data_IF_471367366279
#
_entry.id   IF_471367366279
#
_cell.length_a   1.000
_cell.length_b   1.000
_cell.length_c   1.000
_cell.angle_alpha   90.00
_cell.angle_beta   90.00
_cell.angle_gamma   90.00
#
_symmetry.space_group_name_H-M   'P 1'
#
loop_
_entity.id
_entity.type
_entity.pdbx_description
1 polymer ?
#
# COMPACT_ATOMS: atom_id res chain seq x y z
N UNK A 1 0.42 29.20 59.39
CA UNK A 1 -0.06 27.77 58.63
C UNK A 1 0.72 27.81 57.17
N UNK A 2 1.29 26.88 56.56
CA UNK A 2 1.01 24.94 56.78
C UNK A 2 0.12 24.73 56.00
N UNK A 3 -0.02 24.24 54.56
CA UNK A 3 1.10 22.76 54.48
C UNK A 3 1.21 23.05 52.90
N UNK A 4 2.65 22.22 52.51
CA UNK A 4 3.17 21.26 52.90
C UNK A 4 2.53 19.69 51.80
N UNK A 5 2.77 19.82 51.18
CA UNK A 5 2.76 18.35 50.51
C UNK A 5 4.43 18.02 49.39
N UNK A 6 5.37 17.06 50.48
CA UNK A 6 6.40 16.32 49.77
C UNK A 6 6.19 15.50 48.59
N UNK A 7 7.03 15.26 47.57
CA UNK A 7 7.21 14.21 46.52
C UNK A 7 7.78 12.81 47.52
N UNK A 8 7.29 11.71 46.44
CA UNK A 8 9.08 10.94 45.72
C UNK A 8 8.79 10.37 44.71
N UNK A 9 10.18 10.13 43.79
CA UNK A 9 10.12 8.90 43.10
C UNK A 9 10.25 8.56 41.48
N UNK A 10 10.65 8.72 40.67
CA UNK A 10 11.96 8.21 40.23
C UNK A 10 12.81 8.53 39.32
N UNK A 11 13.77 8.74 38.88
CA UNK A 11 14.28 8.00 37.40
C UNK A 11 14.32 6.51 36.66
N UNK A 12 14.19 6.05 36.24
CA UNK A 12 14.68 5.17 35.42
C UNK A 12 15.57 4.99 34.39
N UNK A 13 16.53 4.44 34.90
CA UNK A 13 17.67 4.43 33.57
C UNK A 13 17.36 3.24 32.27
N UNK A 14 17.52 3.12 31.37
CA UNK A 14 17.19 1.92 30.68
C UNK A 14 18.63 1.31 29.70
N UNK A 15 18.62 0.23 30.67
CA UNK A 15 19.81 -0.54 29.65
C UNK A 15 19.40 -1.38 28.76
N UNK A 16 20.30 -1.87 27.80
CA UNK A 16 19.43 -2.20 26.31
C UNK A 16 19.72 -3.57 26.19
N UNK A 17 19.27 -4.73 27.60
CA UNK A 17 19.57 -5.78 26.91
C UNK A 17 18.32 -6.56 27.77
N UNK A 18 17.07 -5.85 28.19
CA UNK A 18 16.19 -6.59 28.70
C UNK A 18 14.94 -6.69 27.42
N UNK A 19 14.53 -7.50 26.55
CA UNK A 19 13.58 -7.38 25.77
C UNK A 19 12.76 -8.88 26.16
N UNK A 20 11.49 -7.94 26.61
CA UNK A 20 10.11 -8.73 26.69
C UNK A 20 10.06 -10.08 25.38
N UNK A 21 10.38 -11.34 26.12
CA UNK A 21 9.72 -12.27 25.21
C UNK A 21 8.07 -12.16 24.86
N UNK A 22 7.66 -11.86 23.91
CA UNK A 22 6.54 -12.32 23.36
C UNK A 22 6.08 -13.81 23.52
N UNK A 23 5.02 -13.62 24.35
CA UNK A 23 4.36 -14.91 24.84
C UNK A 23 3.76 -15.12 23.61
N UNK A 24 4.00 -16.41 23.00
CA UNK A 24 3.76 -17.07 21.76
C UNK A 24 2.04 -17.42 22.46
N UNK A 25 1.28 -16.97 22.01
CA UNK A 25 0.09 -17.51 21.60
C UNK A 25 -0.15 -18.80 21.19
N UNK A 26 0.15 -19.63 22.34
CA UNK A 26 0.08 -21.36 22.14
C UNK A 26 -1.60 -21.68 21.07
N UNK A 27 -2.34 -21.70 19.87
CA UNK A 27 -3.02 -22.81 19.90
C UNK A 27 -3.42 -24.18 20.42
N UNK A 28 -4.37 -24.44 21.17
CA UNK A 28 -4.98 -25.63 21.97
C UNK A 28 -4.75 -26.86 20.52
N UNK A 29 -3.89 -27.50 20.21
CA UNK A 29 -3.64 -28.83 19.27
C UNK A 29 -4.97 -29.72 20.20
N UNK A 30 -6.16 -30.07 19.23
CA UNK A 30 -6.68 -31.12 19.79
C UNK A 30 -5.42 -32.55 20.01
N UNK A 31 -6.37 -32.97 21.03
CA UNK A 31 -5.78 -34.60 21.88
C UNK A 31 -6.27 -35.52 21.10
N UNK A 32 -5.11 -36.42 20.39
CA UNK A 32 -5.37 -37.50 20.08
C UNK A 32 -5.20 -38.42 20.93
N UNK A 33 -6.77 -38.84 21.23
CA UNK A 33 -7.05 -40.17 21.58
C UNK A 33 -6.88 -41.63 21.35
N UNK A 34 -6.29 -42.45 21.15
CA UNK A 34 -5.40 -43.47 21.35
C UNK A 34 -5.83 -44.42 22.76
N UNK A 35 -7.52 -45.47 22.29
CA UNK A 35 -7.43 -46.41 23.62
C UNK A 35 -8.70 -47.04 23.39
N UNK A 36 -8.37 -48.25 23.23
CA UNK A 36 -9.66 -49.49 23.45
C UNK A 36 -10.63 -49.65 23.08
N UNK A 37 -11.13 -50.80 22.94
CA UNK A 37 -12.36 -51.73 22.72
C UNK A 37 -12.61 -51.97 23.98
N UNK A 38 -13.26 -52.14 24.71
CA UNK A 38 -13.71 -53.29 25.40
C UNK A 38 -15.23 -53.43 25.14
N UNK A 39 -16.36 -54.77 25.29
CA UNK A 39 -17.11 -55.57 25.22
C UNK A 39 -18.19 -54.77 26.54
N UNK A 40 -19.47 -55.21 25.30
CA UNK A 40 -20.76 -55.29 26.67
C UNK A 40 -21.87 -56.26 25.69
N UNK A 41 -22.36 -57.00 26.25
CA UNK A 41 -22.48 -58.46 26.08
C UNK A 41 -23.99 -58.99 25.38
N UNK A 42 -23.97 -59.54 24.48
CA UNK A 42 -24.81 -60.74 24.41
C UNK A 42 -25.59 -62.18 25.46
N UNK A 43 -26.20 -62.17 25.85
CA UNK A 43 -27.13 -63.58 26.09
C UNK A 43 -28.19 -63.52 25.75
N UNK A 44 -28.76 -64.54 24.65
CA UNK A 44 -29.21 -65.52 24.88
C UNK A 44 -30.26 -65.52 25.14
N UNK A 45 -31.63 -66.17 25.00
CA UNK A 45 -31.75 -67.27 24.30
C UNK A 45 -33.10 -67.49 23.33
N UNK A 46 -33.42 -68.38 22.33
CA UNK A 46 -33.31 -70.04 22.56
C UNK A 46 -34.82 -70.05 21.35
N UNK A 47 -34.93 -70.64 20.81
CA UNK A 47 -34.23 -72.61 20.59
C UNK A 47 -34.92 -73.35 19.17
N UNK A 48 -33.30 -74.04 18.89
CA UNK A 48 -33.81 -75.06 18.21
C UNK A 48 -34.53 -75.37 16.95
N UNK A 49 -34.08 -75.88 15.79
CA UNK A 49 -33.80 -77.57 15.66
C UNK A 49 -32.49 -77.01 14.61
N UNK A 50 -32.10 -77.76 15.06
CA UNK A 50 -30.38 -78.95 13.95
C UNK A 50 -31.49 -80.00 13.30
N UNK A 51 -31.12 -80.05 12.13
CA UNK A 51 -31.84 -81.27 11.12
C UNK A 51 -30.76 -81.79 10.39
N UNK A 52 -29.66 -82.56 10.42
CA UNK A 52 -28.77 -83.14 9.50
C UNK A 52 -28.77 -84.88 9.08
N UNK A 53 -28.87 -85.23 8.37
CA UNK A 53 -28.21 -85.08 6.91
C UNK A 53 -28.65 -85.78 5.49
N UNK A 54 -28.13 -85.95 4.59
CA UNK A 54 -28.18 -86.82 3.88
C UNK A 54 -29.18 -87.25 2.75
N UNK A 55 -29.24 -86.31 1.56
CA UNK A 55 -29.92 -87.06 0.29
C UNK A 55 -28.91 -87.95 -0.19
N UNK A 56 -29.87 -88.93 -0.42
CA UNK A 56 -29.91 -90.03 -1.46
C UNK A 56 -30.59 -90.76 -2.50
N UNK A 57 -30.92 -91.39 -3.51
CA UNK A 57 -31.98 -91.61 -4.38
C UNK A 57 -32.82 -90.94 -4.39
N UNK A 58 -32.57 -90.93 -6.71
CA UNK A 58 -33.87 -90.57 -7.75
C UNK A 58 -34.17 -91.79 -7.16
N UNK A 59 -35.54 -91.94 -8.25
CA UNK A 59 -36.36 -91.18 -9.21
C UNK A 59 -37.46 -91.19 -8.97
N UNK A 60 -38.72 -91.03 -9.95
CA UNK A 60 -39.61 -91.46 -10.74
C UNK A 60 -41.12 -90.68 -10.33
N UNK A 61 -41.49 -90.08 -11.66
CA UNK A 61 -42.70 -90.10 -12.31
C UNK A 61 -44.04 -89.77 -11.57
N UNK A 62 -44.93 -88.60 -12.23
CA UNK A 62 -46.23 -88.73 -12.44
C UNK A 62 -46.81 -87.87 -12.21
N UNK A 63 -47.09 -87.01 -13.16
CA UNK A 63 -48.44 -86.55 -13.30
C UNK A 63 -48.87 -85.09 -12.76
N UNK A 64 -49.18 -83.99 -13.89
CA UNK A 64 -49.36 -82.30 -13.83
C UNK A 64 -50.57 -82.50 -13.10
N UNK A 65 -50.62 -81.19 -12.20
CA UNK A 65 -51.66 -79.93 -12.52
C UNK A 65 -51.66 -78.95 -13.19
N UNK A 66 -52.01 -78.98 -14.22
CA UNK A 66 -52.13 -77.47 -14.86
C UNK A 66 -52.71 -76.39 -13.61
N UNK A 67 -51.25 -75.51 -13.71
CA UNK A 67 -51.74 -74.58 -12.76
C UNK A 67 -52.19 -73.13 -14.12
N UNK A 68 -53.00 -72.72 -13.93
CA UNK A 68 -54.05 -71.12 -14.48
C UNK A 68 -52.89 -69.75 -14.64
N UNK A 69 -52.35 -69.75 -15.92
CA UNK A 69 -51.62 -68.67 -15.82
C UNK A 69 -52.49 -66.95 -15.54
N UNK A 70 -52.38 -66.72 -14.67
CA UNK A 70 -52.79 -64.78 -14.53
C UNK A 70 -52.55 -64.47 -13.22
N UNK A 71 -51.29 -64.10 -13.19
CA UNK A 71 -50.87 -63.33 -11.74
C UNK A 71 -49.55 -62.67 -12.45
N UNK A 72 -48.92 -62.80 -13.28
CA UNK A 72 -47.45 -62.62 -13.69
C UNK A 72 -47.55 -60.75 -13.87
N UNK A 73 -48.42 -60.43 -14.31
CA UNK A 73 -48.37 -58.75 -15.61
C UNK A 73 -48.64 -58.05 -13.97
N UNK A 74 -48.88 -57.86 -13.33
CA UNK A 74 -49.02 -56.90 -11.92
C UNK A 74 -47.77 -57.41 -10.84
N UNK A 75 -47.13 -58.33 -10.91
CA UNK A 75 -46.07 -58.71 -10.51
C UNK A 75 -44.66 -57.76 -10.99
N UNK A 76 -44.75 -57.85 -12.45
CA UNK A 76 -43.59 -57.48 -13.51
C UNK A 76 -43.56 -55.54 -12.97
N UNK A 77 -44.82 -55.37 -13.25
CA UNK A 77 -45.40 -53.99 -13.25
C UNK A 77 -44.69 -53.36 -12.14
N UNK A 78 -44.90 -54.20 -10.92
CA UNK A 78 -44.50 -53.23 -9.84
C UNK A 78 -43.05 -53.51 -9.70
N UNK A 79 -42.42 -54.44 -9.80
CA UNK A 79 -41.18 -54.24 -9.74
C UNK A 79 -40.69 -53.08 -10.92
N UNK A 80 -40.82 -53.01 -12.41
CA UNK A 80 -40.58 -51.83 -13.12
C UNK A 80 -41.06 -50.96 -12.10
N UNK A 81 -42.11 -50.64 -11.96
CA UNK A 81 -42.74 -49.01 -11.23
C UNK A 81 -41.56 -49.03 -9.94
N UNK A 82 -41.10 -49.87 -9.38
CA UNK A 82 -40.03 -49.75 -8.01
C UNK A 82 -39.03 -49.69 -8.60
N UNK A 83 -38.52 -50.32 -9.46
CA UNK A 83 -36.82 -49.91 -10.49
C UNK A 83 -36.50 -48.64 -10.75
N UNK A 84 -37.53 -48.07 -11.61
CA UNK A 84 -37.82 -46.59 -12.57
C UNK A 84 -38.11 -46.09 -11.07
N UNK A 85 -38.77 -46.00 -10.33
CA UNK A 85 -38.56 -44.85 -8.92
C UNK A 85 -37.54 -44.80 -7.98
N UNK A 86 -36.75 -45.88 -8.04
CA UNK A 86 -35.73 -46.31 -7.73
C UNK A 86 -34.31 -45.50 -8.26
N UNK A 87 -34.49 -45.59 -9.79
CA UNK A 87 -33.82 -45.02 -10.39
C UNK A 87 -33.94 -43.40 -10.38
N UNK A 88 -35.10 -43.42 -10.83
CA UNK A 88 -35.35 -41.77 -10.54
C UNK A 88 -34.62 -41.28 -9.20
N UNK A 89 -34.91 -42.19 -8.24
CA UNK A 89 -34.39 -41.22 -7.15
C UNK A 89 -32.84 -41.41 -7.02
N UNK A 90 -32.26 -42.44 -7.48
CA UNK A 90 -30.40 -42.67 -7.61
C UNK A 90 -29.90 -41.21 -8.44
N UNK A 91 -31.14 -40.81 -9.57
CA UNK A 91 -30.38 -39.69 -10.76
C UNK A 91 -30.61 -38.07 -9.61
N UNK A 92 -31.92 -37.96 -8.83
CA UNK A 92 -31.98 -36.79 -7.98
C UNK A 92 -30.80 -36.85 -6.64
N UNK A 93 -30.96 -37.85 -6.48
CA UNK A 93 -29.71 -37.34 -5.22
C UNK A 93 -28.23 -37.72 -6.10
N UNK A 94 -27.63 -38.11 -7.40
CA UNK A 94 -26.74 -37.98 -7.79
C UNK A 94 -27.13 -36.32 -8.12
N UNK A 95 -27.56 -36.08 -8.76
CA UNK A 95 -28.10 -34.08 -9.15
C UNK A 95 -28.11 -33.51 -7.95
N UNK A 96 -28.72 -33.60 -6.69
CA UNK A 96 -28.48 -33.25 -5.54
C UNK A 96 -26.95 -32.90 -4.97
N UNK A 97 -26.16 -33.81 -5.12
CA UNK A 97 -25.11 -34.40 -4.52
C UNK A 97 -23.98 -33.24 -5.53
N UNK A 98 -23.99 -33.33 -6.82
CA UNK A 98 -23.23 -32.97 -7.59
C UNK A 98 -23.54 -31.26 -7.62
N UNK A 99 -24.91 -30.65 -7.27
CA UNK A 99 -25.19 -29.36 -7.33
C UNK A 99 -24.67 -29.08 -5.69
N UNK A 100 -24.83 -29.74 -4.50
CA UNK A 100 -23.78 -29.11 -3.26
C UNK A 100 -22.46 -29.44 -3.78
N UNK A 101 -21.88 -30.24 -4.18
CA UNK A 101 -20.44 -29.92 -4.24
C UNK A 101 -20.27 -28.60 -5.60
N UNK A 102 -21.18 -27.75 -6.12
CA UNK A 102 -20.58 -26.47 -6.47
C UNK A 102 -20.70 -25.31 -5.32
N UNK A 103 -19.98 -25.41 -4.76
CA UNK A 103 -19.18 -24.29 -3.82
C UNK A 103 -19.08 -23.28 -4.97
N UNK A 104 -20.05 -22.48 -5.16
CA UNK A 104 -20.24 -21.11 -4.87
C UNK A 104 -19.04 -20.40 -4.69
N UNK A 105 -17.88 -19.98 -5.59
CA UNK A 105 -16.66 -19.32 -4.83
C UNK A 105 -17.51 -18.54 -3.49
N UNK A 106 -16.27 -18.63 -2.18
CA UNK A 106 -16.43 -17.26 -1.10
C UNK A 106 -17.09 -15.60 -2.23
N UNK A 107 -18.18 -15.54 -1.93
CA UNK A 107 -18.70 -14.22 -2.34
C UNK A 107 -18.56 -13.13 -1.12
N UNK A 108 -17.11 -12.54 -1.02
CA UNK A 108 -16.51 -11.63 -0.28
C UNK A 108 -16.77 -10.47 -1.46
N UNK A 109 -17.43 -9.55 -1.06
CA UNK A 109 -18.29 -8.54 -1.97
C UNK A 109 -16.76 -7.32 -1.62
N UNK A 110 -16.39 -7.18 -0.84
CA UNK A 110 -15.27 -6.79 -0.37
C UNK A 110 -14.02 -7.24 -1.67
N UNK A 111 -13.58 -8.04 -1.52
CA UNK A 111 -12.42 -8.53 -2.02
C UNK A 111 -12.53 -8.51 -3.27
N UNK A 112 -13.95 -8.93 -4.21
CA UNK A 112 -14.25 -8.66 -5.30
C UNK A 112 -14.34 -7.36 -5.78
N UNK A 113 -14.71 -6.05 -4.65
CA UNK A 113 -14.37 -4.82 -4.85
C UNK A 113 -13.27 -4.55 -5.30
N UNK A 114 -11.84 -5.08 -4.21
CA UNK A 114 -10.51 -4.72 -4.25
C UNK A 114 -9.80 -5.34 -6.00
N UNK A 115 -10.31 -6.31 -6.41
CA UNK A 115 -9.79 -6.73 -7.44
C UNK A 115 -10.63 -6.24 -9.26
N UNK A 116 -11.76 -5.35 -8.75
CA UNK A 116 -12.56 -4.87 -9.77
C UNK A 116 -11.63 -3.25 -9.86
N UNK A 117 -11.60 -2.67 -8.89
CA UNK A 117 -10.67 -1.58 -8.41
C UNK A 117 -9.10 -1.62 -9.46
N UNK A 118 -8.45 -2.88 -8.79
CA UNK A 118 -7.31 -2.87 -9.58
C UNK A 118 -7.27 -3.01 -10.87
N UNK A 119 -7.96 -3.66 -11.53
CA UNK A 119 -8.35 -3.84 -13.04
C UNK A 119 -8.72 -2.63 -13.55
N UNK A 120 -9.74 -1.84 -12.94
CA UNK A 120 -10.19 -0.67 -13.12
C UNK A 120 -9.28 0.47 -13.47
N UNK A 121 -8.55 0.55 -12.25
CA UNK A 121 -7.47 1.57 -12.30
C UNK A 121 -6.17 1.11 -13.34
N UNK A 122 -6.08 0.05 -13.34
CA UNK A 122 -5.14 -0.30 -14.43
C UNK A 122 -5.27 -0.31 -16.04
N UNK A 123 -6.89 -0.70 -16.39
CA UNK A 123 -7.49 0.08 -17.81
C UNK A 123 -7.42 1.51 -17.83
N UNK A 124 -8.33 2.41 -16.89
CA UNK A 124 -7.73 3.84 -16.49
C UNK A 124 -6.67 4.43 -17.04
N UNK A 125 -5.74 3.57 -16.48
CA UNK A 125 -4.00 3.97 -16.75
C UNK A 125 -3.59 3.87 -17.70
N UNK A 126 -3.72 2.76 -18.31
CA UNK A 126 -3.33 1.98 -19.78
C UNK A 126 -4.23 2.84 -21.02
N UNK A 127 -5.06 2.37 -20.94
CA UNK A 127 -5.94 2.40 -22.45
C UNK A 127 -6.54 3.53 -22.68
N UNK A 128 -6.43 5.01 -21.72
CA UNK A 128 -6.49 5.97 -22.19
C UNK A 128 -5.18 7.14 -22.50
N UNK A 129 -5.61 8.47 -23.12
CA UNK A 129 -4.53 9.48 -22.88
C UNK A 129 -4.69 10.29 -21.72
N UNK A 130 -5.32 10.22 -21.03
CA UNK A 130 -5.65 11.24 -19.21
C UNK A 130 -6.13 12.00 -20.10
N UNK A 131 -6.38 12.75 -19.11
CA UNK A 131 -7.42 14.07 -19.38
C UNK A 131 -7.42 15.35 -17.96
N UNK A 132 -7.46 16.49 -18.41
CA UNK A 132 -6.63 17.41 -17.59
C UNK A 132 -8.06 18.60 -17.60
N UNK A 133 -8.56 19.03 -16.58
CA UNK A 133 -9.49 20.21 -16.42
C UNK A 133 -8.75 20.93 -15.47
N UNK A 134 -8.60 22.53 -15.44
CA UNK A 134 -8.06 23.20 -14.81
C UNK A 134 -9.17 23.77 -13.99
N UNK A 135 -8.44 24.22 -12.72
CA UNK A 135 -9.37 25.36 -12.16
C UNK A 135 -8.32 26.71 -11.65
N UNK A 136 -9.47 27.83 -11.93
CA UNK A 136 -9.16 29.00 -11.76
C UNK A 136 -10.06 29.33 -10.90
N UNK A 137 -9.69 30.35 -9.77
CA UNK A 137 -10.05 30.26 -8.57
C UNK A 137 -11.42 29.91 -8.21
N UNK A 138 -10.93 28.52 -8.35
CA UNK A 138 -12.24 27.29 -7.13
C UNK A 138 -13.01 27.41 -8.83
N UNK A 139 -12.99 27.58 -10.15
CA UNK A 139 -14.09 27.43 -10.86
C UNK A 139 -13.25 26.23 -12.17
N UNK A 140 -13.68 25.44 -12.56
CA UNK A 140 -13.57 24.45 -13.65
C UNK A 140 -13.48 25.12 -14.92
N UNK A 141 -12.04 25.13 -15.44
CA UNK A 141 -11.81 25.47 -16.66
C UNK A 141 -12.36 24.96 -17.53
N UNK A 142 -13.42 24.32 -18.16
CA UNK A 142 -14.25 23.35 -19.05
C UNK A 142 -13.54 23.73 -20.28
N UNK A 143 -13.52 25.22 -20.74
CA UNK A 143 -12.54 25.31 -22.25
C UNK A 143 -11.52 24.85 -22.51
N UNK A 144 -10.42 25.31 -21.54
CA UNK A 144 -9.11 25.13 -21.62
C UNK A 144 -8.66 23.52 -21.13
N UNK A 145 -9.61 22.50 -20.96
CA UNK A 145 -9.57 20.87 -20.62
C UNK A 145 -9.06 20.49 -21.73
N UNK A 146 -7.41 19.97 -21.62
CA UNK A 146 -6.87 19.00 -22.11
C UNK A 146 -6.46 17.33 -22.43
N UNK A 147 -6.09 16.48 -22.94
CA UNK A 147 -5.42 15.61 -22.47
C UNK A 147 -3.81 15.76 -22.67
N UNK A 148 -3.63 16.16 -22.68
CA UNK A 148 -1.95 17.44 -22.62
C UNK A 148 -1.79 17.38 -21.29
N UNK A 149 -2.08 16.70 -20.51
CA UNK A 149 -1.98 17.06 -18.71
C UNK A 149 -0.37 16.96 -18.16
N UNK A 150 0.68 15.96 -19.32
CA UNK A 150 1.92 16.02 -18.96
C UNK A 150 2.35 16.99 -18.91
N UNK A 151 1.96 18.15 -19.22
CA UNK A 151 3.05 18.97 -19.45
C UNK A 151 2.96 20.19 -18.29
N UNK A 152 2.14 20.16 -17.59
CA UNK A 152 1.45 20.91 -15.96
C UNK A 152 2.45 20.42 -15.38
N UNK A 153 2.70 21.06 -14.17
CA UNK A 153 3.97 21.09 -12.48
C UNK A 153 2.98 20.12 -11.99
N UNK A 154 3.78 19.63 -10.47
CA UNK A 154 2.73 19.34 -9.57
C UNK A 154 1.51 20.01 -9.26
N UNK A 155 2.54 21.43 -8.74
CA UNK A 155 0.88 22.20 -8.09
C UNK A 155 -0.19 22.18 -8.61
N UNK A 156 0.06 22.58 -9.81
CA UNK A 156 -1.37 22.90 -11.44
C UNK A 156 -1.88 21.42 -11.40
N UNK A 157 -1.63 20.37 -11.11
CA UNK A 157 -2.06 19.37 -11.39
C UNK A 157 -2.61 18.84 -9.76
N UNK A 158 -2.10 18.99 -8.44
CA UNK A 158 -2.88 18.85 -7.18
C UNK A 158 -4.13 19.82 -7.44
N UNK A 159 -3.97 20.71 -7.99
CA UNK A 159 -5.58 21.57 -8.02
C UNK A 159 -6.54 21.45 -9.22
N UNK A 160 -5.92 20.66 -9.95
CA UNK A 160 -7.13 20.25 -11.40
C UNK A 160 -7.72 18.91 -11.10
N UNK A 161 -8.78 18.71 -11.89
CA UNK A 161 -9.36 17.62 -11.83
C UNK A 161 -8.82 16.84 -13.25
N UNK A 162 -8.15 15.43 -12.31
CA UNK A 162 -7.28 14.94 -13.57
C UNK A 162 -7.64 13.43 -13.78
N UNK A 163 -7.85 13.06 -14.82
CA UNK A 163 -7.50 11.55 -15.04
C UNK A 163 -6.31 11.06 -15.63
N UNK A 164 -5.43 10.53 -15.03
CA UNK A 164 -4.11 10.52 -15.58
C UNK A 164 -4.19 9.10 -16.06
N UNK A 165 -3.11 9.07 -16.86
CA UNK A 165 -3.14 7.90 -17.69
C UNK A 165 -1.64 7.82 -18.59
N UNK A 166 -0.62 6.78 -18.52
CA UNK A 166 0.35 6.51 -19.36
C UNK A 166 -0.04 6.25 -20.95
N UNK A 167 -1.23 5.86 -21.21
CA UNK A 167 -1.31 5.41 -22.75
C UNK A 167 -1.38 6.49 -23.30
N UNK A 168 -0.76 6.08 -24.42
CA UNK A 168 -0.63 6.97 -25.86
C UNK A 168 -2.54 7.20 -26.89
N UNK A 169 -3.29 6.23 -25.74
CA UNK A 169 -4.64 5.79 -26.57
C UNK A 169 -4.92 5.10 -28.07
N UNK A 170 -3.20 4.64 -28.25
CA UNK A 170 -3.38 3.63 -29.77
C UNK A 170 -3.02 2.04 -29.01
N UNK A 171 -2.90 1.97 -27.99
CA UNK A 171 -2.73 0.58 -27.43
C UNK A 171 -1.16 0.40 -26.65
N UNK A 172 -0.20 1.64 -26.91
CA UNK A 172 1.02 1.75 -26.62
C UNK A 172 1.06 2.64 -25.21
N UNK A 173 2.14 2.30 -24.35
CA UNK A 173 2.28 3.32 -23.87
C UNK A 173 3.17 4.92 -23.98
N UNK A 174 3.20 5.91 -23.37
CA UNK A 174 3.74 7.12 -23.57
C UNK A 174 4.62 7.60 -22.42
N UNK A 175 5.95 7.43 -22.68
CA UNK A 175 7.35 7.71 -22.16
C UNK A 175 7.06 9.04 -20.96
N UNK A 176 6.58 10.24 -21.69
CA UNK A 176 6.11 11.69 -21.95
C UNK A 176 5.33 11.57 -20.32
N UNK A 177 4.46 10.43 -20.59
CA UNK A 177 3.56 10.58 -19.18
C UNK A 177 3.53 9.58 -18.33
N UNK A 178 4.86 8.68 -19.21
CA UNK A 178 5.22 8.08 -17.61
C UNK A 178 5.94 9.08 -16.75
N UNK A 179 6.92 9.50 -17.34
CA UNK A 179 7.81 10.97 -16.82
C UNK A 179 7.16 11.78 -16.00
N UNK A 180 6.35 12.04 -16.74
CA UNK A 180 5.10 13.20 -15.69
C UNK A 180 4.16 12.75 -14.81
N UNK A 181 3.96 11.64 -14.08
CA UNK A 181 3.70 10.55 -13.08
C UNK A 181 4.51 11.24 -12.00
N UNK A 182 6.02 11.77 -12.21
CA UNK A 182 6.56 12.83 -11.45
C UNK A 182 5.99 14.26 -10.57
N UNK A 183 4.67 14.55 -11.79
CA UNK A 183 4.72 15.88 -11.13
C UNK A 183 3.01 15.26 -10.70
N UNK A 184 2.34 14.22 -10.65
CA UNK A 184 1.36 13.61 -10.09
C UNK A 184 1.13 13.16 -8.33
N UNK A 185 0.65 13.82 -7.34
CA UNK A 185 0.46 13.94 -6.14
C UNK A 185 -0.01 11.92 -6.22
N UNK A 186 -0.02 10.61 -5.39
CA UNK A 186 -0.42 9.76 -4.97
C UNK A 186 -1.65 9.71 -4.69
N UNK A 187 -2.59 11.01 -4.20
CA UNK A 187 -3.70 11.26 -3.86
C UNK A 187 -4.31 11.40 -5.01
N UNK A 188 -3.71 12.76 -6.28
CA UNK A 188 -4.37 12.60 -7.03
C UNK A 188 -4.53 11.66 -8.28
N UNK A 189 -3.78 10.52 -7.88
CA UNK A 189 -3.02 9.33 -9.09
C UNK A 189 -4.55 8.05 -8.86
N UNK A 190 -4.57 8.01 -7.21
CA UNK A 190 -5.54 7.09 -6.72
C UNK A 190 -7.63 8.28 -7.50
N UNK A 191 -7.25 9.84 -6.95
CA UNK A 191 -8.29 9.70 -7.41
C UNK A 191 -9.09 9.89 -8.45
N UNK A 192 -7.91 9.99 -9.50
CA UNK A 192 -8.69 10.32 -10.82
C UNK A 192 -8.68 8.90 -11.18
N UNK A 193 -8.00 8.09 -10.89
CA UNK A 193 -8.29 6.14 -11.54
C UNK A 193 -9.58 5.87 -10.64
N UNK A 194 -9.96 6.41 -9.90
CA UNK A 194 -11.05 5.87 -9.38
C UNK A 194 -11.50 4.99 -8.02
N UNK A 195 -9.98 4.57 -7.53
CA UNK A 195 -9.79 4.19 -6.07
C UNK A 195 -10.24 5.44 -4.91
N UNK A 196 -11.30 4.28 -4.12
CA UNK A 196 -11.58 4.19 -2.65
C UNK A 196 -10.79 5.26 -2.12
N UNK A 197 -11.83 6.74 -1.01
CA UNK A 197 -11.04 7.10 -0.09
C UNK A 197 -10.79 6.20 0.87
N UNK A 198 -9.24 6.32 1.26
CA UNK A 198 -8.48 5.42 2.40
C UNK A 198 -7.35 4.27 1.71
N UNK A 199 -8.06 3.84 0.59
CA UNK A 199 -7.20 3.27 0.12
C UNK A 199 -5.75 3.84 -0.64
N UNK A 200 -4.65 3.12 -0.64
CA UNK A 200 -3.47 4.05 -1.23
C UNK A 200 -3.07 2.70 -2.62
N UNK A 201 -2.24 3.20 -3.45
CA UNK A 201 -1.38 1.90 -4.44
C UNK A 201 0.07 2.25 -4.31
N UNK A 202 0.97 1.32 -5.12
CA UNK A 202 1.97 0.98 -5.78
C UNK A 202 1.45 0.91 -7.37
N UNK A 203 2.87 1.96 -7.90
CA UNK A 203 2.91 1.49 -9.28
C UNK A 203 4.10 0.96 -9.74
N UNK A 204 3.93 -0.25 -10.65
CA UNK A 204 5.65 -0.70 -10.87
C UNK A 204 5.41 -1.03 -12.47
N UNK A 205 6.32 -0.18 -13.05
CA UNK A 205 6.77 -0.41 -14.69
C UNK A 205 8.04 -1.18 -14.95
N UNK A 206 8.06 -2.40 -15.58
CA UNK A 206 9.38 -3.44 -15.15
C UNK A 206 9.64 -3.66 -17.07
N UNK A 207 10.59 -3.41 -17.53
CA UNK A 207 11.36 -3.76 -18.98
C UNK A 207 11.34 -5.42 -18.75
N UNK A 208 9.94 -6.29 -19.64
CA UNK A 208 10.34 -7.81 -19.28
C UNK A 208 11.16 -8.30 -20.85
N UNK A 209 11.18 -7.74 -22.10
CA UNK A 209 11.84 -7.99 -23.21
C UNK A 209 12.02 -6.71 -23.81
N UNK A 210 13.47 -6.69 -24.19
CA UNK A 210 14.31 -5.88 -24.66
C UNK A 210 15.61 -6.18 -26.28
N UNK A 211 15.34 -5.65 -27.24
CA UNK A 211 16.35 -5.99 -27.85
C UNK A 211 18.28 -5.41 -26.70
N UNK A 212 17.85 -4.99 -26.21
CA UNK A 212 19.18 -4.78 -25.36
C UNK A 212 18.91 -5.11 -24.49
N UNK A 213 19.47 -6.39 -23.62
CA UNK A 213 19.54 -7.01 -22.88
C UNK A 213 19.76 -6.83 -21.63
N UNK A 214 20.04 -5.27 -21.78
CA UNK A 214 20.79 -4.73 -20.19
C UNK A 214 19.52 -3.99 -19.64
N UNK A 215 18.80 -4.28 -20.73
CA UNK A 215 17.38 -3.11 -20.39
C UNK A 215 16.57 -3.94 -19.67
N UNK A 216 16.97 -5.35 -19.32
CA UNK A 216 15.87 -6.51 -19.20
C UNK A 216 15.55 -6.16 -17.79
N UNK A 217 14.55 -6.27 -17.25
CA UNK A 217 14.28 -5.79 -15.82
C UNK A 217 14.61 -4.30 -15.04
N UNK A 218 14.56 -3.72 -15.90
CA UNK A 218 14.98 -2.44 -15.82
C UNK A 218 13.34 -1.80 -15.02
N UNK A 219 13.63 -1.43 -13.83
CA UNK A 219 12.36 -0.57 -13.44
C UNK A 219 12.43 0.89 -14.21
N UNK A 220 11.37 1.21 -14.88
CA UNK A 220 11.02 2.12 -15.41
C UNK A 220 10.48 3.67 -14.79
N UNK A 221 9.79 2.67 -14.28
CA UNK A 221 8.87 3.66 -13.01
C UNK A 221 8.70 2.61 -11.73
N UNK A 222 8.69 2.88 -10.45
CA UNK A 222 8.26 1.89 -9.23
C UNK A 222 8.07 2.84 -8.03
N UNK A 223 7.10 3.52 -7.66
CA UNK A 223 6.51 3.78 -6.37
C UNK A 223 4.98 4.09 -6.24
N UNK A 224 4.91 4.76 -4.84
CA UNK A 224 3.52 4.69 -4.45
C UNK A 224 3.95 4.10 -2.76
N UNK A 225 3.12 4.17 -1.98
CA UNK A 225 2.65 3.80 -0.81
C UNK A 225 2.98 2.09 -0.80
N UNK A 226 3.49 1.79 0.53
CA UNK A 226 4.15 0.25 1.29
C UNK A 226 3.02 0.14 1.63
N UNK A 227 2.89 -1.22 0.87
CA UNK A 227 1.78 -2.23 1.62
C UNK A 227 2.24 -2.93 2.97
N UNK A 228 3.14 -2.30 3.78
CA UNK A 228 3.51 -3.09 4.96
C UNK A 228 2.41 -2.97 6.05
N UNK A 229 1.74 -1.80 5.97
CA UNK A 229 0.57 -1.66 6.84
C UNK A 229 -0.68 -2.39 6.10
N UNK A 230 -0.67 -3.12 5.20
CA UNK A 230 -1.66 -3.33 4.45
C UNK A 230 -2.47 -5.04 5.18
N UNK A 231 -3.79 -5.45 5.45
CA UNK A 231 -4.17 -6.42 5.85
C UNK A 231 -4.99 -7.24 4.76
N UNK A 232 -5.15 -6.05 4.05
CA UNK A 232 -6.04 -6.37 2.19
C UNK A 232 -5.19 -5.65 1.09
N UNK A 233 -4.84 -6.29 -0.13
CA UNK A 233 -4.46 -5.68 -1.09
C UNK A 233 -5.23 -6.47 -2.79
N UNK A 234 -4.85 -6.12 -3.56
CA UNK A 234 -5.08 -6.54 -5.38
C UNK A 234 -4.28 -5.94 -6.12
N UNK A 235 -3.83 -6.73 -6.84
CA UNK A 235 -3.15 -6.14 -8.09
C UNK A 235 -3.16 -6.85 -9.47
N UNK A 236 -3.11 -5.40 -10.36
CA UNK A 236 -3.60 -6.05 -11.59
C UNK A 236 -2.21 -5.55 -12.29
N UNK A 237 -2.14 -6.48 -13.49
CA UNK A 237 -0.94 -6.45 -14.20
C UNK A 237 -1.57 -6.51 -15.72
N UNK A 238 -0.52 -5.80 -16.67
CA UNK A 238 -0.92 -6.02 -18.13
C UNK A 238 0.37 -5.21 -18.88
N UNK A 239 1.06 -6.21 -19.90
CA UNK A 239 2.01 -5.99 -20.75
C UNK A 239 1.91 -5.18 -21.71
N UNK A 240 2.43 -4.46 -22.56
CA UNK A 240 2.58 -3.04 -23.08
C UNK A 240 3.65 -2.70 -23.91
N UNK A 241 3.74 -2.39 -25.37
CA UNK A 241 4.89 -1.80 -25.83
C UNK A 241 5.01 -0.41 -25.10
N UNK A 242 6.42 -0.12 -24.53
CA UNK A 242 6.88 1.25 -24.16
C UNK A 242 8.03 1.54 -25.76
N UNK A 243 7.82 2.22 -26.50
CA UNK A 243 8.87 2.20 -27.57
C UNK A 243 9.05 0.98 -27.92
N UNK A 244 10.35 0.41 -28.39
CA UNK A 244 10.74 -1.09 -28.64
C UNK A 244 10.53 -1.71 -27.75
N UNK A 245 10.71 -1.68 -26.78
CA UNK A 245 10.36 -2.58 -25.39
C UNK A 245 9.08 -3.13 -24.95
N UNK A 246 9.16 -4.40 -24.11
CA UNK A 246 7.81 -5.16 -23.74
C UNK A 246 8.03 -4.58 -22.31
N UNK A 247 7.21 -4.04 -21.84
CA UNK A 247 7.37 -3.63 -20.36
C UNK A 247 5.89 -4.19 -19.59
N UNK A 248 5.92 -4.67 -18.33
CA UNK A 248 4.75 -5.18 -17.43
C UNK A 248 4.48 -3.76 -16.65
N UNK A 249 3.05 -3.57 -17.10
CA UNK A 249 2.78 -2.38 -15.82
C UNK A 249 1.84 -3.04 -14.66
N UNK A 250 2.17 -2.92 -13.34
CA UNK A 250 1.11 -3.43 -12.09
C UNK A 250 1.26 -2.31 -11.05
N UNK A 251 -0.44 -2.23 -11.18
CA UNK A 251 -1.21 -1.33 -10.23
C UNK A 251 -1.26 -2.48 -9.00
N UNK A 252 -0.73 -1.85 -7.59
CA UNK A 252 -1.25 -2.76 -6.42
C UNK A 252 -2.04 -2.04 -5.93
N UNK A 253 -3.81 -2.19 -5.21
CA UNK A 253 -4.57 -1.45 -4.69
C UNK A 253 -4.33 -1.92 -3.23
N UNK A 254 -4.22 -1.51 -1.97
CA UNK A 254 -4.12 -1.37 -0.42
C UNK A 254 -4.37 -0.55 0.04
N UNK A 255 -4.37 -1.21 1.82
CA UNK A 255 -5.48 -0.62 2.43
C UNK A 255 -4.60 -0.34 3.59
N UNK A 256 -2.93 -0.24 3.72
CA UNK A 256 -2.04 0.17 4.44
C UNK A 256 -2.32 1.29 4.78
N UNK A 257 -2.91 2.36 4.05
CA UNK A 257 -2.89 3.90 4.43
C UNK A 257 -1.32 4.63 3.72
N UNK A 258 -1.50 5.51 3.76
CA UNK A 258 -0.49 6.41 3.70
C UNK A 258 0.59 6.92 5.03
N UNK A 259 1.96 6.50 4.89
CA UNK A 259 2.76 6.32 5.71
C UNK A 259 3.75 7.61 5.57
N UNK A 260 3.83 9.04 6.04
CA UNK A 260 4.63 10.34 5.63
C UNK A 260 5.81 10.52 5.58
N UNK A 261 6.58 8.94 4.60
CA UNK A 261 8.26 9.01 3.94
C UNK A 261 7.69 9.24 2.59
N UNK A 262 8.80 10.56 2.16
CA UNK A 262 8.84 10.86 1.22
C UNK A 262 9.53 12.27 0.80
N UNK A 263 9.48 13.10 1.91
CA UNK A 263 10.16 14.29 1.36
C UNK A 263 11.44 14.18 2.74
N UNK A 264 12.74 15.17 2.59
CA UNK A 264 13.45 15.07 3.54
C UNK A 264 15.09 15.86 3.54
N UNK A 265 15.06 16.74 4.61
CA UNK A 265 16.30 17.51 4.48
C UNK A 265 17.76 17.27 4.20
N UNK A 266 18.05 18.40 2.79
CA UNK A 266 19.47 17.95 2.12
C UNK A 266 20.24 18.13 2.14
N UNK A 267 20.12 19.79 2.81
CA UNK A 267 21.22 20.30 3.24
C UNK A 267 20.78 22.08 3.86
N UNK A 268 21.16 22.26 4.75
CA UNK A 268 21.41 23.73 6.05
C UNK A 268 22.44 24.34 6.16
N UNK A 269 22.08 25.50 5.83
CA UNK A 269 22.72 26.94 5.87
C UNK A 269 22.57 27.32 7.46
N UNK A 270 23.55 27.38 7.81
CA UNK A 270 23.50 27.88 9.78
C UNK A 270 24.28 28.99 10.09
N UNK A 271 24.48 30.15 10.11
CA UNK A 271 25.18 31.36 11.03
C UNK A 271 25.66 32.01 9.14
N UNK A 272 24.62 32.34 8.50
CA UNK A 272 25.42 33.03 7.23
C UNK A 272 26.34 34.20 7.19
N UNK A 273 27.59 34.27 6.87
CA UNK A 273 28.34 35.59 6.65
C UNK A 273 27.36 36.98 5.84
N UNK A 274 27.59 37.78 6.29
CA UNK A 274 27.79 38.90 5.91
C UNK A 274 26.20 39.51 4.89
N UNK A 275 25.29 38.71 5.46
CA UNK A 275 23.53 38.82 4.92
C UNK A 275 22.72 37.86 4.24
N UNK A 276 23.47 37.11 3.93
CA UNK A 276 22.48 36.38 3.46
C UNK A 276 21.28 35.50 4.53
N UNK A 277 20.33 35.06 3.73
CA UNK A 277 19.60 34.18 4.93
C UNK A 277 19.88 33.09 5.32
N UNK A 278 19.58 32.40 6.76
CA UNK A 278 20.02 30.78 7.35
C UNK A 278 18.66 30.45 6.19
N UNK A 279 18.45 29.31 5.32
CA UNK A 279 18.09 28.06 4.61
C UNK A 279 17.93 26.60 4.66
N UNK A 280 17.30 26.10 4.63
CA UNK A 280 17.10 24.75 4.80
C UNK A 280 16.42 24.29 3.23
N UNK A 281 17.04 23.29 3.05
CA UNK A 281 16.68 22.76 1.21
C UNK A 281 16.12 21.45 2.26
N UNK A 282 15.17 21.09 1.12
CA UNK A 282 14.00 19.83 1.55
C UNK A 282 14.43 19.30 -0.34
N UNK A 283 14.16 17.77 -0.28
CA UNK A 283 13.91 17.30 -1.33
C UNK A 283 13.14 16.02 -1.56
N UNK A 284 12.15 16.11 -2.45
CA UNK A 284 11.26 14.60 -2.79
C UNK A 284 12.03 13.42 -3.43
N UNK A 285 12.72 12.63 -3.25
CA UNK A 285 13.40 11.48 -3.61
C UNK A 285 12.21 10.38 -4.28
N UNK A 286 11.11 10.67 -4.09
CA UNK A 286 10.32 9.49 -4.61
C UNK A 286 9.65 9.82 -5.87
N UNK A 287 9.20 8.93 -6.69
CA UNK A 287 8.62 9.20 -8.31
C UNK A 287 7.64 9.61 -8.69
N UNK A 288 6.81 10.49 -6.99
CA UNK A 288 5.51 10.49 -7.62
C UNK A 288 5.66 12.15 -6.98
N UNK A 289 4.89 13.08 -7.21
CA UNK A 289 4.90 14.32 -6.63
C UNK A 289 3.98 14.35 -4.73
N UNK A 290 4.66 15.44 -4.45
CA UNK A 290 4.86 15.04 -2.59
C UNK A 290 3.69 16.51 -2.50
N UNK A 291 2.18 16.21 -1.98
CA UNK A 291 1.48 17.11 -1.09
C UNK A 291 2.36 17.72 -0.28
N UNK A 292 2.35 19.21 -0.24
CA UNK A 292 3.06 20.12 0.72
C UNK A 292 2.40 20.32 2.07
N UNK A 293 0.91 20.11 1.60
CA UNK A 293 0.50 20.35 2.66
C UNK A 293 0.74 18.93 4.09
N UNK A 294 0.43 20.14 5.27
CA UNK A 294 0.51 19.45 6.38
C UNK A 294 2.02 19.47 6.59
N UNK A 295 3.15 19.78 6.20
CA UNK A 295 4.26 19.21 5.70
C UNK A 295 4.95 20.67 6.80
N UNK A 296 5.50 20.22 7.67
CA UNK A 296 5.99 21.29 8.75
C UNK A 296 7.79 21.59 9.19
N UNK A 297 7.87 22.56 9.17
CA UNK A 297 9.31 22.81 10.24
C UNK A 297 9.69 23.04 11.55
N UNK A 298 10.11 22.74 12.09
CA UNK A 298 9.81 23.10 13.90
C UNK A 298 11.82 23.34 14.21
N UNK A 299 11.71 24.09 15.67
CA UNK A 299 12.79 23.90 16.15
C UNK A 299 12.54 24.92 17.98
N UNK A 300 12.95 24.26 18.71
CA UNK A 300 12.39 24.45 20.00
C UNK A 300 12.38 25.80 20.28
N UNK A 301 10.74 25.62 20.52
CA UNK A 301 9.72 26.90 20.83
C UNK A 301 8.94 27.40 19.18
N UNK A 302 9.59 27.02 18.10
CA UNK A 302 8.81 27.75 17.04
C UNK A 302 8.80 26.63 16.25
N UNK A 303 7.42 26.66 15.37
CA UNK A 303 6.35 25.82 14.36
C UNK A 303 5.91 26.73 13.56
N UNK A 304 6.46 26.20 11.89
CA UNK A 304 5.96 26.75 11.15
C UNK A 304 5.54 25.50 9.68
N UNK A 305 4.22 25.62 9.38
CA UNK A 305 3.91 25.36 8.44
C UNK A 305 4.52 25.24 6.63
N UNK A 306 4.88 24.57 6.26
CA UNK A 306 5.92 24.69 4.44
C UNK A 306 4.65 25.57 3.55
N UNK A 307 3.31 25.13 3.82
CA UNK A 307 2.38 25.58 3.24
C UNK A 307 1.49 24.70 2.44
N UNK A 308 1.29 25.47 1.28
CA UNK A 308 0.32 24.62 0.55
C UNK A 308 0.88 24.37 -1.20
N UNK A 309 0.89 23.38 -2.30
CA UNK A 309 1.57 23.04 -3.14
C UNK A 309 1.77 21.99 -3.24
N UNK A 310 2.56 21.65 -4.13
CA UNK A 310 2.74 20.28 -4.59
C UNK A 310 4.71 20.66 -5.11
N UNK A 311 5.26 19.53 -4.82
CA UNK A 311 6.74 19.13 -4.80
C UNK A 311 7.17 17.97 -5.84
N UNK A 312 7.26 17.95 -7.18
CA UNK A 312 7.59 16.93 -8.10
C UNK A 312 8.83 16.34 -7.18
N UNK A 313 8.34 14.85 -8.31
CA UNK A 313 9.48 13.55 -8.07
C UNK A 313 11.16 14.35 -8.34
N UNK A 314 11.97 14.00 -7.37
CA UNK A 314 13.44 14.77 -7.52
C UNK A 314 13.32 16.20 -7.62
N UNK A 315 12.59 16.71 -7.24
CA UNK A 315 12.75 18.32 -7.19
C UNK A 315 12.91 18.47 -5.65
N UNK A 316 13.37 19.99 -5.67
CA UNK A 316 14.23 20.78 -4.32
C UNK A 316 12.90 21.88 -3.99
N UNK A 317 12.46 22.02 -2.40
CA UNK A 317 12.42 23.41 -2.20
C UNK A 317 13.24 23.84 -1.18
N UNK A 318 13.58 25.31 -0.92
CA UNK A 318 14.46 26.11 -0.17
C UNK A 318 13.43 27.30 0.59
N UNK A 319 13.20 26.16 2.09
CA UNK A 319 12.12 27.30 3.21
C UNK A 319 13.92 28.21 3.73
N UNK A 320 13.78 29.75 3.29
CA UNK A 320 14.53 30.61 3.27
C UNK A 320 14.21 31.55 4.59
N UNK A 321 15.28 32.05 5.44
CA UNK A 321 14.38 33.37 6.51
C UNK A 321 13.76 34.44 5.23
N UNK A 322 14.53 35.00 4.38
CA UNK A 322 14.48 36.13 3.55
C UNK A 322 14.28 35.52 1.72
N UNK A 323 13.08 35.33 0.96
CA UNK A 323 13.30 35.33 -0.31
C UNK A 323 13.58 36.08 -1.35
N UNK A 324 13.89 37.31 -0.73
CA UNK A 324 14.15 38.76 -1.76
C UNK A 324 15.53 38.45 -1.41
N UNK A 325 16.32 37.89 -0.61
CA UNK A 325 17.85 38.03 -0.59
C UNK A 325 18.29 36.62 -0.79
N UNK A 326 17.58 35.27 -0.70
CA UNK A 326 17.66 34.33 -0.89
C UNK A 326 18.74 34.10 -2.56
N UNK A 327 20.11 33.03 -2.70
CA UNK A 327 20.28 32.36 -3.88
C UNK A 327 19.60 31.50 -4.16
N UNK A 328 19.30 31.48 -5.30
CA UNK A 328 18.37 30.28 -6.12
C UNK A 328 18.81 30.55 -7.60
N UNK A 329 20.02 29.78 -7.77
CA UNK A 329 20.22 30.20 -9.30
C UNK A 329 19.58 29.18 -10.17
N UNK A 330 19.00 27.72 -9.81
CA UNK A 330 18.31 27.39 -10.53
C UNK A 330 16.52 27.44 -10.60
N UNK A 331 16.01 28.25 -9.74
CA UNK A 331 14.89 28.90 -9.51
C UNK A 331 13.70 27.99 -8.81
N UNK A 332 14.57 26.80 -8.30
CA UNK A 332 13.50 25.73 -7.44
C UNK A 332 12.60 26.60 -6.26
N UNK A 333 11.20 26.14 -5.91
CA UNK A 333 10.36 26.66 -5.56
C UNK A 333 10.99 27.00 -3.92
N UNK A 334 10.99 28.19 -3.50
CA UNK A 334 11.16 28.74 -2.33
C UNK A 334 9.67 29.01 -1.76
N UNK A 335 9.80 28.92 0.14
CA UNK A 335 9.06 29.30 1.08
C UNK A 335 9.68 30.14 1.99
N UNK A 336 8.98 31.20 2.15
CA UNK A 336 9.68 32.32 2.87
C UNK A 336 9.32 32.24 4.45
N UNK A 337 10.26 32.41 5.60
CA UNK A 337 10.26 32.20 6.76
C UNK A 337 10.29 33.17 7.93
N UNK A 338 10.07 34.16 6.62
CA UNK A 338 10.40 35.38 7.80
C UNK A 338 9.91 36.04 8.55
N UNK A 339 8.60 35.51 8.35
CA UNK A 339 7.51 36.03 9.95
C UNK A 339 7.24 34.86 10.69
N UNK A 340 8.05 33.85 10.52
CA UNK A 340 7.82 32.85 11.29
C UNK A 340 9.12 32.74 12.44
N UNK A 341 10.01 33.12 12.40
CA UNK A 341 10.90 33.49 13.12
C UNK A 341 11.66 31.88 13.18
N UNK A 342 11.22 31.30 12.30
CA UNK A 342 12.22 29.94 12.01
C UNK A 342 13.60 29.64 11.71
N UNK A 343 14.08 31.10 10.62
CA UNK A 343 14.88 30.96 10.15
C UNK A 343 14.99 32.50 10.49
N UNK A 344 17.00 32.91 10.28
CA UNK A 344 17.20 34.11 9.99
C UNK A 344 17.08 34.44 8.67
N UNK A 345 16.83 35.77 9.14
CA UNK A 345 16.99 36.81 7.52
C UNK A 345 18.08 37.52 7.03
N UNK A 346 19.29 37.07 7.84
CA UNK A 346 20.47 37.32 7.54
C UNK A 346 21.02 38.69 8.08
N UNK A 347 20.21 39.71 9.01
CA UNK A 347 20.56 40.54 9.86
C UNK A 347 20.09 40.12 11.17
N UNK A 348 19.78 38.99 11.58
CA UNK A 348 19.55 38.29 12.39
C UNK A 348 19.60 36.84 12.18
N UNK A 349 20.38 36.08 13.10
CA UNK A 349 20.51 34.30 13.20
C UNK A 349 19.33 33.93 13.81
N UNK A 350 18.76 32.98 13.46
CA UNK A 350 17.72 32.09 13.85
C UNK A 350 18.38 30.84 14.86
N UNK A 351 19.25 29.83 13.56
CA UNK A 351 19.60 28.46 13.69
C UNK A 351 21.46 29.18 14.71
N UNK A 352 21.46 28.42 16.11
CA UNK A 352 22.99 28.24 16.50
C UNK A 352 23.95 27.31 15.87
N UNK A 353 25.13 28.38 15.79
CA UNK A 353 25.87 26.80 15.11
C UNK A 353 26.40 25.89 16.40
N UNK A 354 26.58 26.07 17.32
CA UNK A 354 26.96 25.41 18.64
C UNK A 354 26.17 24.48 19.24
N UNK A 355 24.46 24.80 19.21
CA UNK A 355 23.79 23.77 18.81
C UNK A 355 22.07 24.30 18.65
N UNK A 356 21.39 23.71 18.00
CA UNK A 356 20.37 23.37 17.33
C UNK A 356 19.79 22.33 17.20
N UNK A 357 18.38 22.20 16.92
CA UNK A 357 17.53 21.32 16.79
C UNK A 357 16.68 21.71 15.56
N UNK A 358 16.61 21.00 13.90
CA UNK A 358 15.47 20.84 13.28
C UNK A 358 14.85 19.47 13.13
N UNK A 359 13.39 19.85 13.21
CA UNK A 359 12.50 18.85 13.19
C UNK A 359 11.46 19.21 11.50
N UNK A 360 11.96 18.17 10.75
CA UNK A 360 10.83 18.14 9.99
C UNK A 360 9.52 17.02 9.95
N UNK A 361 8.58 17.77 10.17
CA UNK A 361 7.25 16.98 10.69
C UNK A 361 6.02 17.03 9.30
N UNK A 362 5.12 16.09 9.47
CA UNK A 362 3.92 16.23 8.31
C UNK A 362 2.90 15.78 9.84
N UNK A 363 2.06 16.89 9.40
CA UNK A 363 1.04 16.56 9.65
C UNK A 363 -0.62 16.20 9.16
N UNK A 364 -1.03 14.59 9.60
CA UNK A 364 -1.99 13.98 8.26
C UNK A 364 -3.41 15.46 8.66
N UNK A 365 -3.84 15.53 7.45
CA UNK A 365 -5.10 16.47 7.03
C UNK A 365 -5.95 15.60 8.55
N UNK A 366 -7.13 16.51 8.72
CA UNK A 366 -8.19 16.58 9.86
C UNK A 366 -7.46 16.06 11.03
N UNK A 367 -6.35 15.69 11.02
CA UNK A 367 -5.63 15.22 12.39
C UNK A 367 -4.87 16.79 13.62
N UNK A 368 -4.74 16.29 14.25
CA UNK A 368 -3.59 17.63 15.62
C UNK A 368 -1.99 16.66 15.42
N UNK A 369 -2.04 15.64 14.93
CA UNK A 369 -0.75 14.77 15.74
C UNK A 369 0.06 14.73 14.49
N UNK A 370 1.37 15.79 14.71
CA UNK A 370 2.22 15.79 13.94
C UNK A 370 3.29 14.49 14.27
N UNK A 371 4.02 14.01 12.92
CA UNK A 371 4.61 12.56 12.82
C UNK A 371 5.65 13.68 12.36
N UNK A 372 7.21 13.25 13.69
CA UNK A 372 8.44 13.40 13.66
C UNK A 372 8.79 12.39 11.68
N UNK A 373 9.10 12.95 10.53
CA UNK A 373 9.84 12.49 9.62
C UNK A 373 11.39 12.42 9.68
N UNK A 374 11.93 13.59 9.86
CA UNK A 374 13.45 13.91 10.13
C UNK A 374 13.84 14.75 11.11
N UNK A 375 14.52 14.09 12.15
CA UNK A 375 15.13 15.38 13.49
C UNK A 375 16.54 14.79 13.65
N UNK A 376 17.01 16.48 13.16
CA UNK A 376 18.20 16.95 13.25
C UNK A 376 18.94 17.67 14.47
N UNK A 377 19.80 17.09 15.40
CA UNK A 377 20.03 18.03 16.43
C UNK A 377 21.77 17.70 16.36
N UNK A 378 22.40 18.85 16.48
CA UNK A 378 23.76 19.35 16.01
C UNK A 378 24.09 20.01 17.58
N UNK A 379 25.50 19.84 18.17
CA UNK A 379 25.91 20.04 19.01
C UNK A 379 27.23 20.60 18.46
N UNK A 380 28.40 21.25 19.60
CA UNK A 380 29.45 22.10 19.34
C UNK A 380 30.55 21.26 19.01
N UNK A 381 30.33 19.85 19.11
CA UNK A 381 31.16 18.55 18.20
C UNK A 381 31.28 18.44 16.71
N UNK A 382 30.28 19.15 16.17
CA UNK A 382 29.95 19.80 15.12
C UNK A 382 30.96 20.21 14.15
N UNK A 383 31.40 21.22 15.17
CA UNK A 383 32.25 22.61 14.13
C UNK A 383 31.82 22.89 13.28
N UNK A 384 30.90 23.13 13.02
CA UNK A 384 30.04 23.72 11.95
C UNK A 384 30.66 25.47 11.95
N UNK A 385 31.66 25.54 10.62
CA UNK A 385 32.25 26.89 10.55
C UNK A 385 31.15 27.71 10.18
N UNK A 386 31.43 29.38 10.38
CA UNK A 386 30.67 30.22 10.03
C UNK A 386 30.42 30.53 8.65
N UNK A 387 29.43 30.68 8.10
CA UNK A 387 29.18 30.78 6.11
C UNK A 387 29.41 29.31 5.82
N UNK A 388 29.20 28.46 6.44
CA UNK A 388 28.75 26.64 5.93
C UNK A 388 27.93 26.34 6.06
N UNK A 389 26.87 25.47 5.21
CA UNK A 389 25.94 24.69 4.79
C UNK A 389 26.43 23.52 5.47
N UNK A 390 25.22 22.62 6.14
CA UNK A 390 25.65 21.26 6.33
C UNK A 390 24.69 20.67 5.12
N UNK A 391 25.66 20.06 4.21
CA UNK A 391 24.87 19.08 3.51
C UNK A 391 24.48 17.54 3.95
N UNK A 392 24.00 16.87 3.29
CA UNK A 392 22.93 15.55 4.39
C UNK A 392 24.11 14.80 3.21
N UNK A 393 24.89 13.31 3.71
CA UNK A 393 25.26 12.47 2.93
C UNK A 393 24.88 10.89 2.59
N UNK A 394 23.35 11.38 3.05
CA UNK A 394 22.08 10.25 3.27
C UNK A 394 22.82 8.96 3.72
N UNK A 395 23.64 9.14 4.79
CA UNK A 395 24.18 8.32 5.74
C UNK A 395 23.13 8.10 6.70
N UNK A 396 22.74 6.77 7.52
CA UNK A 396 22.53 6.57 9.41
C UNK A 396 21.83 7.58 9.95
N UNK A 397 22.07 8.15 11.40
CA UNK A 397 20.99 8.90 11.89
C UNK A 397 21.36 10.09 11.17
N UNK A 398 20.49 11.11 11.03
CA UNK A 398 20.80 12.35 10.66
C UNK A 398 21.17 13.20 11.68
N UNK A 399 21.36 12.91 12.86
CA UNK A 399 21.61 13.88 13.96
C UNK A 399 23.09 13.07 14.34
N UNK A 400 23.59 12.45 13.48
CA UNK A 400 25.14 12.23 13.36
C UNK A 400 26.20 12.55 12.72
N UNK A 401 26.77 13.74 12.79
CA UNK A 401 28.16 14.73 12.12
C UNK A 401 28.45 13.60 11.07
N UNK A 402 29.15 12.63 11.21
CA UNK A 402 29.74 11.95 10.02
C UNK A 402 29.01 11.87 8.82
N UNK A 403 27.38 11.99 8.87
CA UNK A 403 26.49 11.56 7.91
C UNK A 403 26.42 13.64 7.02
N UNK A 404 27.17 13.92 7.86
CA UNK A 404 27.16 15.93 6.83
C UNK A 404 28.38 15.95 6.69
N UNK A 405 28.54 17.15 5.42
CA UNK A 405 29.78 17.72 5.00
C UNK A 405 29.36 19.13 4.88
N UNK A 406 30.43 19.67 5.21
CA UNK A 406 30.10 21.34 5.69
C UNK A 406 30.88 22.00 4.33
N UNK A 407 30.19 23.00 4.12
CA UNK A 407 30.05 23.13 2.18
C UNK A 407 30.22 25.07 2.64
N UNK A 408 31.59 25.67 2.51
CA UNK A 408 31.69 27.39 2.72
C UNK A 408 30.29 27.94 1.53
N UNK A 409 29.32 28.43 1.74
CA UNK A 409 28.67 29.23 1.01
C UNK A 409 26.89 28.20 0.79
N UNK A 410 27.40 27.16 0.84
CA UNK A 410 26.25 25.76 0.24
C UNK A 410 25.87 26.03 -1.04
N UNK A 411 24.95 25.53 -1.32
CA UNK A 411 24.53 25.18 -2.67
C UNK A 411 22.73 25.35 -2.82
N UNK A 412 22.22 25.89 -2.41
CA UNK A 412 20.94 26.25 -2.52
C UNK A 412 20.37 25.65 -3.83
N UNK A 413 19.70 25.00 -3.75
CA UNK A 413 18.45 24.55 -5.06
C UNK A 413 19.26 24.06 -6.25
N UNK A 414 20.28 23.25 -5.84
CA UNK A 414 21.95 22.72 -6.59
C UNK A 414 21.09 21.06 -6.49
#
# INVERSE_FOLDING_TARGET
MRCDFSAPFGRAWYNPSDCPRQMVRKYPTAPRHNGTMIVGPFVSADVLMDATPMGHLMPESGSTPKFRRSDDEHALTAVVEFLSAFVLFLVIVSAFLALSQLKLGSNVADADRFDQMAIDSLERLTDSKGHVVLIDEGVRDISNSTDDWHHFNASVLLESDLLPAIGNGNGRLDSARITALGNVTEDKLTQGLGVDGGLSLNLTIIVIESDNVSNVGELVFSDGSSRSGATRSSTASRQMYLDNELVRVTVEIHNAGREPSGIRITEIMVDPLNGPPEWIEIENPDGFAMNLSGWSLARPGVFTMIGDGALGAGEKLICTGNSETQNNPNGVMMYDMASSGMLGTGAIDSLDSESDQIILGWTRSGTILTQNVMVISWDSDWNIPSNHSLSYNFGGNPSDSSNWTSMNGGTPGW
#
